data_IF_827089145172
#
_entry.id   IF_827089145172
#
_cell.length_a   1.000
_cell.length_b   1.000
_cell.length_c   1.000
_cell.angle_alpha   90.00
_cell.angle_beta   90.00
_cell.angle_gamma   90.00
#
_symmetry.space_group_name_H-M   'P 1'
#
loop_
_entity.id
_entity.type
_entity.pdbx_description
1 polymer ?
#
# COMPACT_ATOMS: atom_id res chain seq x y z
N UNK A 1 13.48 16.81 15.87
CA UNK A 1 14.13 16.56 14.14
C UNK A 1 13.26 16.52 13.38
N UNK A 2 13.57 17.73 12.21
CA UNK A 2 12.78 17.61 11.16
C UNK A 2 13.35 16.85 9.78
N UNK A 3 12.40 15.99 9.24
CA UNK A 3 12.64 14.91 8.31
C UNK A 3 12.53 15.37 7.17
N UNK A 4 12.66 15.10 5.77
CA UNK A 4 12.81 15.67 4.60
C UNK A 4 12.27 13.93 4.12
N UNK A 5 10.95 13.30 3.77
CA UNK A 5 11.09 12.17 3.41
C UNK A 5 10.53 12.37 1.75
N UNK A 6 11.29 11.13 0.91
CA UNK A 6 10.97 11.08 -0.79
C UNK A 6 10.61 9.51 -0.73
N UNK A 7 9.72 9.36 -1.26
CA UNK A 7 9.01 8.47 -1.81
C UNK A 7 8.77 8.26 -3.44
N UNK A 8 9.02 7.43 -4.01
CA UNK A 8 8.80 7.07 -5.61
C UNK A 8 8.92 5.83 -5.89
N UNK A 9 8.38 4.35 -4.83
CA UNK A 9 8.57 3.47 -5.26
C UNK A 9 7.56 2.52 -6.37
N UNK A 10 6.22 3.28 -6.67
CA UNK A 10 5.80 2.97 -8.20
C UNK A 10 5.55 3.93 -8.96
N UNK A 11 4.18 4.62 -8.65
CA UNK A 11 3.33 5.29 -9.43
C UNK A 11 3.05 6.62 -8.36
N UNK A 12 3.12 7.24 -7.29
CA UNK A 12 3.12 8.56 -6.49
C UNK A 12 4.55 8.66 -6.47
N UNK A 13 5.02 9.89 -6.68
CA UNK A 13 5.91 10.70 -6.19
C UNK A 13 5.45 11.42 -5.19
N UNK A 14 6.24 11.08 -3.84
CA UNK A 14 5.78 12.00 -2.80
C UNK A 14 6.91 12.59 -1.67
N UNK A 15 6.78 13.81 -1.49
CA UNK A 15 8.23 14.51 -0.66
C UNK A 15 6.91 15.07 0.51
N UNK A 16 7.68 14.84 1.69
CA UNK A 16 6.86 15.34 2.94
C UNK A 16 8.26 15.69 4.06
N UNK A 17 7.78 16.80 4.86
CA UNK A 17 8.53 17.37 5.93
C UNK A 17 7.51 16.78 7.24
N UNK A 18 8.53 15.89 7.88
CA UNK A 18 8.26 15.92 9.58
C UNK A 18 8.82 15.85 10.47
N UNK A 19 7.95 16.54 11.51
CA UNK A 19 8.99 16.59 12.81
C UNK A 19 8.42 15.62 13.83
N UNK A 20 9.80 14.87 14.26
CA UNK A 20 9.75 13.51 15.31
C UNK A 20 10.14 14.31 16.51
N UNK A 21 9.69 13.40 17.88
CA UNK A 21 10.32 14.25 18.75
C UNK A 21 9.79 12.81 20.24
N UNK A 22 10.86 13.19 21.32
CA UNK A 22 9.66 12.12 22.65
C UNK A 22 10.73 10.80 22.06
N UNK A 23 11.46 10.27 21.21
CA UNK A 23 12.18 9.07 20.95
C UNK A 23 11.31 7.72 21.07
N UNK A 24 11.87 6.47 21.38
CA UNK A 24 11.07 5.57 21.27
C UNK A 24 10.29 5.35 22.44
N UNK A 25 10.16 6.00 23.59
CA UNK A 25 9.46 5.82 24.84
C UNK A 25 7.97 6.78 24.50
N UNK A 26 8.07 7.96 24.15
CA UNK A 26 7.06 8.73 23.36
C UNK A 26 7.43 9.46 22.34
N UNK A 27 6.96 8.51 21.27
CA UNK A 27 6.76 9.46 19.90
C UNK A 27 5.86 10.23 19.13
N UNK A 28 6.49 11.22 19.45
CA UNK A 28 5.37 12.35 18.39
C UNK A 28 5.67 12.39 17.17
N UNK A 29 4.71 12.49 16.15
CA UNK A 29 5.49 12.87 14.44
C UNK A 29 4.03 13.82 13.99
N UNK A 30 4.64 14.88 13.79
CA UNK A 30 3.66 15.70 13.10
C UNK A 30 4.41 16.69 11.63
N UNK A 31 3.16 16.54 10.71
CA UNK A 31 3.19 16.84 9.17
C UNK A 31 3.31 18.06 9.60
N UNK A 32 4.48 18.49 8.79
CA UNK A 32 4.75 19.80 9.04
C UNK A 32 4.04 20.55 7.32
N UNK A 33 4.63 19.83 5.80
CA UNK A 33 3.99 20.21 4.74
C UNK A 33 4.26 18.88 4.06
N UNK A 34 3.55 18.10 3.13
CA UNK A 34 3.42 17.03 2.31
C UNK A 34 2.78 17.53 0.80
N UNK A 35 3.43 17.03 -0.63
CA UNK A 35 3.02 17.37 -1.69
C UNK A 35 3.31 15.58 -2.49
N UNK A 36 2.33 15.78 -2.97
CA UNK A 36 1.87 14.32 -3.94
C UNK A 36 1.63 14.17 -5.21
N UNK A 37 2.38 14.04 -6.20
CA UNK A 37 1.70 13.59 -7.33
C UNK A 37 1.51 12.33 -8.12
N UNK A 38 0.27 11.68 -8.08
CA UNK A 38 -0.07 10.23 -8.57
C UNK A 38 0.20 10.22 -9.60
N UNK A 39 0.34 9.44 -10.67
CA UNK A 39 0.71 9.33 -11.74
C UNK A 39 -0.57 8.34 -12.42
N UNK A 40 -1.45 7.68 -11.66
CA UNK A 40 -3.11 6.82 -12.06
C UNK A 40 -3.20 7.28 -13.14
N UNK A 41 -3.80 8.45 -13.38
CA UNK A 41 -4.40 9.46 -15.20
C UNK A 41 -3.15 8.32 -16.30
N UNK A 42 -2.15 8.46 -16.33
CA UNK A 42 -1.31 8.15 -17.01
C UNK A 42 -1.30 6.43 -17.10
N UNK A 43 -1.42 5.84 -16.27
CA UNK A 43 -0.77 4.38 -16.21
C UNK A 43 -2.57 3.79 -16.65
N UNK A 44 -3.81 4.60 -16.58
CA UNK A 44 -5.02 4.06 -16.79
C UNK A 44 -5.32 3.34 -18.29
N UNK A 45 -4.71 4.09 -19.18
CA UNK A 45 -4.81 3.12 -20.32
C UNK A 45 -4.58 1.80 -20.75
N UNK A 46 -3.70 2.05 -19.66
CA UNK A 46 -2.64 0.47 -19.86
C UNK A 46 -2.80 -0.63 -18.89
N UNK A 47 -4.12 -0.42 -17.96
CA UNK A 47 -4.90 -1.34 -16.95
C UNK A 47 -3.92 -1.73 -15.59
N UNK A 48 -2.60 -1.05 -15.67
CA UNK A 48 -1.90 -1.08 -14.82
C UNK A 48 -0.22 0.15 -14.46
N UNK A 49 0.37 -0.33 -13.39
CA UNK A 49 2.11 0.36 -14.04
C UNK A 49 2.70 0.32 -14.82
N UNK A 50 3.38 1.36 -15.27
CA UNK A 50 4.22 0.76 -16.54
C UNK A 50 5.68 1.39 -15.93
N UNK A 51 6.66 0.50 -15.63
CA UNK A 51 7.70 0.92 -14.91
C UNK A 51 8.63 2.03 -15.35
N UNK A 52 8.96 1.68 -16.93
CA UNK A 52 9.67 3.15 -17.47
C UNK A 52 9.13 4.01 -17.95
N UNK A 53 7.81 4.51 -17.71
CA UNK A 53 6.78 5.80 -17.78
C UNK A 53 6.60 6.14 -16.41
N UNK A 54 6.77 5.54 -15.50
CA UNK A 54 6.62 5.65 -13.80
C UNK A 54 8.04 6.47 -13.88
N UNK A 55 9.11 5.69 -13.79
CA UNK A 55 10.07 6.49 -13.94
C UNK A 55 10.63 7.95 -14.79
N UNK A 56 9.98 7.66 -16.26
CA UNK A 56 10.37 9.34 -16.30
C UNK A 56 9.31 10.60 -15.73
N UNK A 57 8.11 10.33 -15.30
CA UNK A 57 7.16 11.16 -14.20
C UNK A 57 7.74 11.31 -12.98
N UNK A 58 8.27 10.45 -11.99
CA UNK A 58 9.32 10.63 -10.95
C UNK A 58 10.37 11.68 -11.55
N UNK A 59 11.07 11.26 -12.53
CA UNK A 59 12.34 12.44 -13.02
C UNK A 59 11.91 13.61 -13.10
N UNK A 60 10.67 13.68 -13.53
CA UNK A 60 10.07 15.20 -13.90
C UNK A 60 9.20 16.07 -12.89
N UNK A 61 8.70 15.07 -11.48
CA UNK A 61 8.10 15.66 -11.08
C UNK A 61 8.70 16.01 -9.22
N UNK A 62 9.88 15.05 -9.22
CA UNK A 62 10.53 14.74 -8.00
C UNK A 62 10.92 16.55 -7.49
N UNK A 63 11.46 17.61 -8.83
CA UNK A 63 12.14 18.76 -8.47
C UNK A 63 10.87 19.91 -8.57
N UNK A 64 9.84 19.62 -8.79
CA UNK A 64 8.55 20.15 -8.73
C UNK A 64 7.63 19.84 -7.27
N UNK A 65 7.87 19.13 -6.85
CA UNK A 65 7.36 18.51 -5.50
C UNK A 65 8.18 18.96 -4.52
N UNK A 66 9.40 18.89 -4.81
CA UNK A 66 10.59 19.33 -3.94
C UNK A 66 10.41 21.11 -3.77
N UNK A 67 10.49 21.52 -4.30
CA UNK A 67 10.20 22.96 -4.23
C UNK A 67 9.05 23.30 -3.64
N UNK A 68 8.36 22.57 -4.00
CA UNK A 68 6.62 23.10 -3.16
C UNK A 68 7.03 22.71 -1.38
N UNK A 69 7.35 21.85 -1.16
CA UNK A 69 7.98 21.09 0.01
C UNK A 69 8.44 22.25 1.10
N UNK A 70 10.03 22.21 0.18
CA UNK A 70 11.40 22.56 1.18
C UNK A 70 11.31 24.39 1.02
N UNK A 71 10.55 25.03 0.05
CA UNK A 71 10.01 26.59 0.65
C UNK A 71 9.96 27.22 1.70
N UNK A 72 8.34 25.78 2.13
CA UNK A 72 8.09 26.04 3.74
C UNK A 72 9.20 25.52 5.12
N UNK A 73 10.09 25.03 4.88
CA UNK A 73 11.03 24.54 5.32
C UNK A 73 12.74 24.81 5.58
N UNK A 74 13.35 25.96 6.30
CA UNK A 74 14.94 25.99 6.39
C UNK A 74 15.36 25.14 7.13
N UNK A 75 15.10 24.25 8.11
CA UNK A 75 15.77 23.49 8.96
C UNK A 75 15.36 22.11 8.97
N UNK A 76 16.22 21.77 7.80
CA UNK A 76 16.41 20.01 7.96
C UNK A 76 16.79 19.73 8.50
N UNK A 77 17.09 18.41 9.33
CA UNK A 77 18.02 17.42 9.79
C UNK A 77 18.72 16.02 9.70
N UNK A 78 17.08 15.71 8.96
CA UNK A 78 17.75 14.43 8.40
C UNK A 78 16.63 14.14 7.13
N UNK A 79 17.40 13.33 5.78
CA UNK A 79 16.59 13.30 4.77
C UNK A 79 16.53 11.59 4.62
N UNK A 80 14.92 11.17 4.61
CA UNK A 80 14.98 9.58 4.29
C UNK A 80 14.24 9.24 2.93
N UNK A 81 14.66 8.43 2.33
CA UNK A 81 14.61 7.52 1.07
C UNK A 81 13.87 6.36 0.83
N UNK A 82 12.82 6.29 0.52
CA UNK A 82 12.51 4.53 0.34
C UNK A 82 13.39 4.13 -0.77
N UNK A 83 13.92 2.88 -0.18
CA UNK A 83 14.72 2.31 -1.07
C UNK A 83 14.28 0.78 -1.15
N UNK A 84 13.07 0.53 -0.95
CA UNK A 84 11.96 -0.91 -1.38
C UNK A 84 10.92 -1.13 -0.49
N UNK A 85 10.27 -2.40 -0.85
CA UNK A 85 10.38 -2.65 -1.98
C UNK A 85 9.88 -1.81 -2.79
N UNK A 86 9.77 -1.72 -4.48
CA UNK A 86 9.33 -1.58 -4.93
C UNK A 86 9.98 -1.78 -6.71
N UNK A 87 8.91 -0.77 -7.94
CA UNK A 87 9.65 -0.66 -9.30
C UNK A 87 11.23 -0.46 -8.95
N UNK A 88 11.78 -1.01 -9.14
CA UNK A 88 13.29 -0.67 -9.41
C UNK A 88 13.79 0.27 -9.98
N UNK A 89 13.29 0.94 -11.29
CA UNK A 89 13.49 2.22 -12.19
C UNK A 89 13.17 3.17 -11.74
N UNK A 90 11.96 3.57 -11.14
CA UNK A 90 11.43 4.30 -9.98
C UNK A 90 11.96 4.62 -8.37
N UNK A 91 12.20 3.48 -7.64
CA UNK A 91 13.30 3.79 -6.52
C UNK A 91 14.88 4.13 -7.18
N UNK A 92 15.10 4.17 -8.23
CA UNK A 92 16.40 5.04 -8.24
C UNK A 92 16.23 6.18 -8.41
N UNK A 93 14.93 6.62 -9.13
CA UNK A 93 14.90 8.32 -9.37
C UNK A 93 15.05 8.84 -8.03
N UNK A 94 14.14 8.45 -6.87
CA UNK A 94 14.47 9.28 -5.57
C UNK A 94 15.78 8.77 -4.83
N UNK A 95 15.93 7.78 -5.14
CA UNK A 95 17.54 7.15 -4.57
C UNK A 95 18.33 8.45 -4.66
N UNK A 96 18.49 8.58 -6.57
CA UNK A 96 19.68 10.05 -7.01
C UNK A 96 18.67 10.80 -6.69
N UNK A 97 17.82 11.63 -6.59
CA UNK A 97 17.72 12.49 -6.39
C UNK A 97 17.70 13.19 -4.79
N UNK A 98 17.91 12.25 -3.62
CA UNK A 98 17.96 12.47 -1.71
C UNK A 98 19.15 12.60 -2.21
N UNK A 99 20.31 11.58 -3.03
CA UNK A 99 21.90 11.56 -2.80
C UNK A 99 22.01 13.12 -3.01
N UNK A 100 21.60 13.58 -4.14
CA UNK A 100 21.66 15.11 -4.88
C UNK A 100 21.07 16.38 -3.39
N UNK A 101 20.09 15.82 -3.15
CA UNK A 101 19.52 16.89 -1.68
C UNK A 101 19.85 16.66 -0.81
N UNK A 102 20.59 15.84 -0.10
CA UNK A 102 21.52 15.00 0.84
C UNK A 102 23.54 16.44 0.59
N UNK A 103 23.80 16.02 -0.58
CA UNK A 103 24.99 17.06 -0.75
C UNK A 103 24.91 18.26 -0.53
N UNK A 104 23.71 18.91 -1.16
CA UNK A 104 23.40 20.12 -1.52
C UNK A 104 23.15 21.11 0.30
N UNK A 105 22.47 20.30 0.84
CA UNK A 105 21.82 20.51 2.20
C UNK A 105 22.81 20.19 3.24
N UNK A 106 23.65 19.54 2.49
CA UNK A 106 24.90 18.88 3.74
C UNK A 106 24.28 18.10 4.89
N UNK A 107 23.18 17.23 4.83
CA UNK A 107 22.40 16.48 6.04
C UNK A 107 22.68 15.12 5.70
N UNK A 108 22.51 14.30 7.02
CA UNK A 108 22.81 13.00 6.48
C UNK A 108 21.14 12.43 5.81
N UNK A 109 22.00 11.39 5.03
CA UNK A 109 20.79 10.27 4.53
C UNK A 109 20.54 9.04 4.83
N UNK A 110 18.91 8.58 4.93
CA UNK A 110 18.96 7.15 5.30
C UNK A 110 18.18 6.21 4.19
N UNK A 111 18.06 5.06 4.01
CA UNK A 111 17.21 4.69 3.32
C UNK A 111 16.24 3.84 4.06
N UNK A 112 15.17 3.79 3.84
CA UNK A 112 13.71 3.32 4.42
C UNK A 112 13.08 2.34 3.77
N UNK A 113 12.59 1.32 4.68
CA UNK A 113 11.12 0.08 4.27
C UNK A 113 10.17 1.15 3.69
N UNK A 114 9.73 0.65 2.79
CA UNK A 114 8.19 1.12 1.95
C UNK A 114 7.14 0.98 2.69
N UNK A 115 7.00 -0.74 3.27
CA UNK A 115 6.16 -1.50 4.22
C UNK A 115 6.40 -1.09 5.47
N UNK A 116 7.41 -0.51 6.42
CA UNK A 116 7.76 -0.02 7.64
C UNK A 116 7.07 0.95 7.62
N UNK A 117 7.15 1.99 6.40
CA UNK A 117 6.13 3.34 5.68
C UNK A 117 4.74 3.14 6.48
N UNK A 118 4.27 1.62 5.75
CA UNK A 118 3.00 1.71 5.91
C UNK A 118 2.55 1.42 7.72
N UNK A 119 3.48 0.63 7.73
CA UNK A 119 3.42 0.69 9.40
C UNK A 119 3.00 1.80 10.00
N UNK A 120 4.21 2.51 10.29
CA UNK A 120 4.05 3.56 10.99
C UNK A 120 3.32 5.15 10.47
N UNK A 121 2.80 4.82 9.38
CA UNK A 121 1.57 5.62 8.80
C UNK A 121 0.47 5.92 9.79
N UNK A 122 0.25 4.62 11.16
CA UNK A 122 -1.02 4.69 12.02
C UNK A 122 -0.36 5.50 12.91
N UNK A 123 0.76 6.11 13.29
CA UNK A 123 1.54 7.05 14.01
C UNK A 123 1.14 8.20 13.66
N UNK A 124 0.19 8.69 12.83
CA UNK A 124 0.06 9.77 12.48
C UNK A 124 -1.34 10.23 12.84
N UNK A 125 -2.38 8.74 13.26
CA UNK A 125 -3.36 9.21 13.64
C UNK A 125 -4.01 9.49 15.24
N UNK A 126 -5.18 9.63 15.28
CA UNK A 126 -5.65 10.45 17.08
C UNK A 126 -5.75 9.34 17.38
N UNK A 127 -5.67 7.96 17.19
CA UNK A 127 -5.54 6.80 18.00
C UNK A 127 -4.71 6.00 17.82
N UNK A 128 -3.13 5.95 18.42
CA UNK A 128 -2.43 5.29 18.37
C UNK A 128 -2.51 3.77 18.84
N UNK A 129 -1.86 2.53 17.76
CA UNK A 129 -1.71 1.33 18.43
C UNK A 129 -1.19 1.14 19.50
N UNK A 130 -1.67 0.39 20.59
CA UNK A 130 -0.86 -0.31 21.21
C UNK A 130 -0.17 -1.38 21.30
N UNK A 131 0.86 -1.78 22.17
CA UNK A 131 1.51 -3.18 22.10
C UNK A 131 1.18 -4.29 23.07
N UNK A 132 0.48 -5.38 22.45
CA UNK A 132 1.30 -6.46 21.11
C UNK A 132 0.18 -5.65 20.46
N UNK A 133 0.22 -5.52 18.86
CA UNK A 133 -0.79 -5.27 17.83
C UNK A 133 -0.26 -6.09 16.89
N UNK A 134 -1.63 -6.48 16.16
CA UNK A 134 -1.50 -7.12 14.77
C UNK A 134 -2.07 -6.03 13.71
N UNK A 135 -1.06 -6.07 12.89
CA UNK A 135 -0.43 -4.69 11.71
C UNK A 135 -1.15 -5.69 9.96
N UNK A 136 -2.28 -5.35 9.65
CA UNK A 136 -2.59 -6.24 8.05
C UNK A 136 -2.41 -5.46 7.29
N UNK A 137 -1.26 -4.72 6.39
CA UNK A 137 -0.98 -4.94 5.21
C UNK A 137 -1.60 -5.09 4.18
N UNK A 138 -1.95 -4.49 3.28
CA UNK A 138 -2.87 -4.42 2.41
C UNK A 138 -3.04 -3.83 1.30
N UNK A 139 -1.96 -3.52 0.20
CA UNK A 139 -1.76 -2.99 -0.58
C UNK A 139 -2.26 -3.36 -2.34
N UNK A 140 -1.84 -2.26 -3.34
CA UNK A 140 -2.12 -3.38 -4.47
C UNK A 140 -0.78 -4.23 -4.88
N UNK A 141 0.43 -4.43 -4.45
CA UNK A 141 1.53 -5.70 -4.21
C UNK A 141 1.81 -6.26 -2.99
N UNK A 142 0.91 -5.63 -1.79
CA UNK A 142 1.26 -6.80 -0.89
C UNK A 142 0.29 -6.74 0.21
N UNK A 143 0.17 -8.27 0.75
CA UNK A 143 -0.95 -8.58 1.27
C UNK A 143 0.00 -9.34 2.22
N UNK A 144 0.00 -8.63 3.95
CA UNK A 144 0.90 -9.68 5.09
C UNK A 144 0.17 -9.19 6.22
N UNK A 145 0.21 -10.02 7.40
CA UNK A 145 0.08 -10.21 8.68
C UNK A 145 1.01 -10.09 9.41
N UNK A 146 1.11 -9.40 10.33
CA UNK A 146 2.48 -9.11 11.56
C UNK A 146 1.72 -8.94 12.67
N UNK A 147 2.83 -9.47 13.72
CA UNK A 147 2.65 -8.97 14.90
C UNK A 147 3.72 -7.69 15.36
N UNK A 148 3.57 -7.02 15.54
CA UNK A 148 3.86 -5.96 16.24
C UNK A 148 4.15 -5.98 17.58
N UNK A 149 5.03 -6.45 18.63
CA UNK A 149 5.65 -6.67 19.32
C UNK A 149 6.17 -4.90 20.31
N UNK A 150 6.99 -3.75 19.48
CA UNK A 150 7.01 -2.88 20.28
C UNK A 150 7.37 -1.97 18.23
N UNK A 151 7.73 -0.41 18.70
CA UNK A 151 8.14 0.15 17.19
C UNK A 151 9.15 -0.38 17.19
N UNK A 152 10.11 -1.07 17.06
CA UNK A 152 11.00 -1.45 16.67
C UNK A 152 11.27 -3.39 16.73
N UNK A 153 10.55 -3.92 16.83
CA UNK A 153 10.37 -5.34 16.97
C UNK A 153 9.08 -5.68 16.73
N UNK A 154 8.82 -6.34 15.34
CA UNK A 154 7.80 -7.39 14.88
C UNK A 154 8.27 -8.31 14.18
N UNK A 155 7.17 -9.02 13.64
CA UNK A 155 7.83 -10.45 13.18
C UNK A 155 5.99 -10.65 12.51
N UNK A 156 6.65 -11.34 11.21
CA UNK A 156 5.59 -11.53 10.02
C UNK A 156 5.07 -12.93 10.70
N UNK A 157 3.71 -12.83 10.45
CA UNK A 157 3.06 -13.71 10.66
C UNK A 157 2.61 -15.32 9.36
N UNK A 158 2.32 -14.07 8.79
CA UNK A 158 2.18 -15.04 7.49
C UNK A 158 1.77 -13.43 5.93
N UNK A 159 2.25 -14.31 4.85
CA UNK A 159 1.60 -13.51 3.72
C UNK A 159 0.85 -14.45 2.69
N UNK A 160 0.61 -13.26 1.24
CA UNK A 160 0.13 -13.82 0.14
C UNK A 160 1.02 -15.25 -0.45
N UNK A 161 0.96 -16.02 -0.89
CA UNK A 161 1.50 -16.65 -1.64
C UNK A 161 1.60 -16.59 -3.06
N UNK A 162 0.83 -16.36 -3.32
CA UNK A 162 0.05 -15.66 -4.87
C UNK A 162 -0.06 -13.96 -5.37
N UNK A 163 -0.90 -13.64 -5.97
CA UNK A 163 -1.43 -12.48 -5.84
C UNK A 163 -1.64 -11.61 -4.62
N UNK A 164 -1.07 -10.38 -4.56
CA UNK A 164 -1.62 -9.54 -3.73
C UNK A 164 -3.55 -9.50 -3.64
N UNK A 165 -4.02 -8.70 -2.88
CA UNK A 165 -5.58 -8.63 -2.61
C UNK A 165 -5.68 -7.52 -3.87
N UNK A 166 -4.95 -6.52 -3.42
CA UNK A 166 -4.96 -5.29 -4.70
C UNK A 166 -4.24 -5.55 -5.85
N UNK A 167 -4.10 -6.59 -6.20
CA UNK A 167 -3.86 -6.83 -7.60
C UNK A 167 -5.14 -7.96 -7.80
N UNK A 168 -5.55 -8.91 -6.58
CA UNK A 168 -6.38 -9.36 -7.72
C UNK A 168 -7.53 -8.88 -7.75
N UNK A 169 -8.47 -7.57 -6.96
CA UNK A 169 -9.42 -6.36 -7.19
C UNK A 169 -9.03 -5.84 -8.80
N UNK A 170 -7.66 -5.55 -8.83
CA UNK A 170 -7.51 -4.93 -10.18
C UNK A 170 -7.70 -5.81 -11.03
N UNK A 171 -7.55 -7.02 -11.47
CA UNK A 171 -7.13 -8.23 -11.87
C UNK A 171 -8.91 -8.67 -12.42
N UNK A 172 -9.68 -8.76 -11.41
CA UNK A 172 -11.09 -8.89 -11.36
C UNK A 172 -12.52 -7.73 -12.11
N UNK A 173 -11.30 -6.20 -11.70
CA UNK A 173 -12.24 -5.17 -12.08
C UNK A 173 -11.99 -5.03 -13.30
N UNK A 174 -10.83 -5.53 -14.39
CA UNK A 174 -10.50 -5.52 -15.50
C UNK A 174 -11.32 -6.38 -16.25
N UNK A 175 -11.74 -7.74 -15.81
CA UNK A 175 -12.59 -8.50 -16.10
C UNK A 175 -14.19 -8.35 -16.39
N UNK A 176 -14.48 -7.39 -15.59
CA UNK A 176 -15.81 -7.05 -15.42
C UNK A 176 -15.77 -5.53 -16.14
N UNK A 177 -14.96 -5.14 -17.37
CA UNK A 177 -14.77 -3.88 -17.84
C UNK A 177 -14.58 -2.83 -16.95
N UNK A 178 -13.87 -2.60 -15.68
CA UNK A 178 -14.72 -1.39 -15.15
C UNK A 178 -12.93 -0.47 -15.30
N UNK A 179 -13.07 0.76 -14.80
CA UNK A 179 -11.80 1.52 -14.93
C UNK A 179 -10.42 1.08 -14.08
N UNK A 180 -9.57 1.05 -14.31
CA UNK A 180 -8.25 1.20 -13.47
C UNK A 180 -8.08 2.59 -12.55
N UNK A 181 -7.93 2.69 -11.39
CA UNK A 181 -7.32 1.70 -10.25
C UNK A 181 -8.58 0.91 -10.15
N UNK A 182 -8.35 -1.03 -10.01
CA UNK A 182 -9.52 -1.77 -9.94
C UNK A 182 -10.40 -1.88 -8.56
N UNK A 183 -9.49 -1.96 -7.57
CA UNK A 183 -10.29 -1.62 -5.98
C UNK A 183 -11.59 -0.87 -6.48
N UNK A 184 -11.18 0.68 -5.97
CA UNK A 184 -12.51 1.44 -6.09
C UNK A 184 -13.67 1.21 -6.86
N UNK A 185 -13.25 1.13 -7.76
CA UNK A 185 -14.52 0.59 -8.96
C UNK A 185 -14.91 -0.77 -8.80
N UNK A 186 -14.56 -1.61 -7.97
CA UNK A 186 -15.41 -2.69 -7.42
C UNK A 186 -16.02 -2.55 -6.07
N UNK A 187 -15.42 -1.65 -5.31
CA UNK A 187 -16.46 -1.27 -4.28
C UNK A 187 -17.23 -0.36 -4.50
N UNK A 188 -17.25 0.31 -5.20
CA UNK A 188 -18.79 1.45 -5.79
C UNK A 188 -19.46 0.11 -6.66
N UNK A 189 -19.01 -0.55 -7.31
CA UNK A 189 -20.19 -1.16 -7.90
C UNK A 189 -20.37 -2.59 -6.99
N UNK A 190 -20.30 -2.50 -6.00
CA UNK A 190 -20.36 -3.80 -5.12
C UNK A 190 -21.66 -2.96 -4.26
N UNK A 191 -21.32 -2.18 -4.23
CA UNK A 191 -22.92 -0.85 -3.18
C UNK A 191 -23.96 -1.31 -3.43
N UNK A 192 -24.14 -1.53 -5.01
CA UNK A 192 -25.42 -1.75 -5.70
C UNK A 192 -25.90 -3.07 -5.92
N UNK A 193 -24.87 -4.02 -5.40
CA UNK A 193 -24.87 -5.80 -5.61
C UNK A 193 -25.40 -6.33 -4.47
N UNK A 194 -25.68 -7.54 -4.90
CA UNK A 194 -25.68 -8.50 -3.50
C UNK A 194 -25.20 -9.37 -3.81
N UNK A 195 -24.04 -9.86 -2.24
CA UNK A 195 -23.32 -10.79 -2.15
C UNK A 195 -23.74 -12.48 -2.23
N UNK A 196 -24.41 -12.44 -3.45
CA UNK A 196 -25.43 -13.93 -3.79
C UNK A 196 -24.75 -14.85 -4.29
N UNK A 197 -23.15 -14.61 -4.95
CA UNK A 197 -22.42 -15.41 -5.59
C UNK A 197 -21.75 -16.60 -4.78
N UNK A 198 -21.45 -18.08 -4.87
CA UNK A 198 -20.74 -18.28 -3.69
C UNK A 198 -19.10 -18.50 -4.63
N UNK A 199 -18.09 -17.40 -4.42
CA UNK A 199 -16.90 -17.68 -4.99
C UNK A 199 -16.44 -18.34 -3.69
N UNK A 200 -14.97 -18.69 -3.55
CA UNK A 200 -14.25 -19.51 -2.78
C UNK A 200 -13.64 -18.86 -1.57
N UNK A 201 -13.36 -19.14 -0.49
CA UNK A 201 -12.68 -18.21 0.59
C UNK A 201 -11.34 -19.18 0.91
N UNK A 202 -10.01 -18.73 -0.22
CA UNK A 202 -8.77 -19.79 0.25
C UNK A 202 -8.54 -19.28 1.20
N UNK A 203 -7.87 -20.80 1.67
CA UNK A 203 -6.75 -20.89 2.86
C UNK A 203 -7.53 -20.43 4.25
N UNK A 204 -9.08 -20.05 3.95
CA UNK A 204 -9.43 -19.43 5.03
C UNK A 204 -9.98 -20.56 6.40
N UNK A 205 -9.52 -21.79 6.42
CA UNK A 205 -9.70 -22.65 7.17
C UNK A 205 -8.21 -23.27 7.40
N UNK A 206 -7.05 -22.61 6.61
CA UNK A 206 -5.74 -23.40 6.39
C UNK A 206 -5.00 -22.99 8.13
N UNK A 207 -3.89 -23.37 8.62
CA UNK A 207 -3.65 -23.26 10.26
C UNK A 207 -2.75 -22.08 10.31
N UNK A 208 -1.62 -21.70 8.88
CA UNK A 208 -1.32 -20.67 8.76
C UNK A 208 -1.91 -19.29 8.56
N UNK A 209 -1.26 -18.26 8.70
CA UNK A 209 -1.94 -16.81 8.48
C UNK A 209 -1.46 -16.33 7.37
N UNK A 210 -1.41 -17.31 6.20
CA UNK A 210 -1.07 -16.79 4.47
C UNK A 210 -2.16 -16.68 4.14
N UNK A 211 -2.34 -15.97 3.17
CA UNK A 211 -3.22 -15.40 2.27
C UNK A 211 -3.09 -16.48 0.96
N UNK A 212 -4.21 -16.46 -0.27
CA UNK A 212 -4.14 -16.66 -1.37
C UNK A 212 -5.25 -15.85 -1.80
N UNK A 213 -4.88 -15.41 -3.30
CA UNK A 213 -5.96 -14.86 -3.88
C UNK A 213 -6.25 -15.10 -5.39
N UNK A 214 -5.23 -15.95 -6.33
CA UNK A 214 -4.82 -16.37 -7.79
C UNK A 214 -6.25 -16.82 -7.92
N UNK A 215 -6.51 -18.61 -6.78
CA UNK A 215 -7.55 -18.80 -6.93
C UNK A 215 -9.00 -18.10 -7.03
N UNK A 216 -9.17 -17.25 -5.83
CA UNK A 216 -10.28 -16.37 -6.04
C UNK A 216 -10.83 -16.06 -7.57
N UNK A 217 -9.81 -15.17 -7.77
CA UNK A 217 -9.63 -14.31 -9.22
C UNK A 217 -9.76 -15.11 -10.07
N UNK A 218 -9.43 -16.86 -10.63
CA UNK A 218 -9.52 -17.57 -11.46
C UNK A 218 -11.06 -18.29 -11.44
N UNK A 219 -11.32 -18.23 -10.32
CA UNK A 219 -12.84 -18.84 -10.16
C UNK A 219 -14.43 -17.49 -10.41
N UNK A 220 -13.79 -16.27 -10.22
CA UNK A 220 -14.26 -15.07 -11.08
C UNK A 220 -14.33 -15.49 -12.36
N UNK A 221 -13.36 -15.42 -13.10
CA UNK A 221 -12.80 -15.97 -14.59
C UNK A 221 -13.87 -16.58 -15.00
N UNK A 222 -13.98 -18.16 -14.54
CA UNK A 222 -15.06 -19.07 -14.85
C UNK A 222 -16.11 -18.93 -14.68
N UNK A 223 -16.75 -18.12 -13.47
CA UNK A 223 -18.14 -17.41 -13.43
C UNK A 223 -18.66 -16.50 -14.68
N UNK A 224 -17.36 -15.84 -14.82
CA UNK A 224 -18.04 -14.46 -16.44
C UNK A 224 -18.01 -15.31 -17.40
N UNK A 225 -16.95 -16.61 -17.61
CA UNK A 225 -17.02 -16.83 -19.24
C UNK A 225 -18.38 -17.75 -19.64
N UNK A 226 -18.70 -18.82 -17.96
CA UNK A 226 -19.43 -19.83 -18.13
C UNK A 226 -21.09 -19.43 -18.33
N UNK A 227 -21.18 -18.09 -17.65
CA UNK A 227 -22.58 -17.73 -17.49
C UNK A 227 -23.55 -16.08 -18.58
N UNK A 228 -23.99 -17.07 -19.30
CA UNK A 228 -24.27 -15.91 -20.82
C UNK A 228 -24.68 -14.42 -20.62
N UNK A 229 -25.08 -14.50 -18.83
CA UNK A 229 -25.96 -13.13 -18.78
C UNK A 229 -25.15 -12.61 -17.12
N UNK A 230 -24.39 -11.87 -16.45
CA UNK A 230 -24.25 -11.66 -15.31
C UNK A 230 -24.50 -10.34 -15.06
N UNK A 231 -25.26 -10.27 -13.55
CA UNK A 231 -24.87 -8.55 -13.25
C UNK A 231 -23.58 -8.54 -12.35
N UNK A 232 -22.91 -7.43 -13.25
CA UNK A 232 -21.59 -6.91 -12.74
C UNK A 232 -21.79 -6.72 -11.39
N UNK A 233 -22.37 -6.23 -10.57
CA UNK A 233 -22.77 -5.47 -9.30
C UNK A 233 -22.89 -6.92 -8.25
N UNK A 234 -23.42 -8.09 -8.16
CA UNK A 234 -23.17 -9.20 -7.88
C UNK A 234 -21.80 -9.74 -8.06
N UNK A 235 -21.18 -10.04 -9.32
CA UNK A 235 -19.57 -10.06 -9.01
C UNK A 235 -19.24 -9.67 -8.21
N UNK A 236 -19.04 -8.29 -8.23
CA UNK A 236 -18.34 -7.30 -7.49
C UNK A 236 -18.44 -7.71 -6.26
N UNK A 237 -19.60 -7.27 -5.78
CA UNK A 237 -20.26 -7.83 -4.25
C UNK A 237 -19.58 -9.09 -3.68
N UNK A 238 -20.14 -10.44 -4.48
CA UNK A 238 -19.39 -11.51 -4.20
C UNK A 238 -17.86 -11.33 -4.25
N UNK A 239 -17.37 -11.40 -5.17
CA UNK A 239 -15.79 -11.29 -4.76
C UNK A 239 -15.16 -10.59 -4.11
N UNK A 240 -15.61 -9.24 -4.10
CA UNK A 240 -15.15 -8.47 -2.48
C UNK A 240 -15.75 -8.91 -0.99
N UNK A 241 -16.76 -9.88 -0.84
CA UNK A 241 -17.08 -10.10 0.48
C UNK A 241 -16.06 -11.64 0.50
N UNK A 242 -15.66 -11.99 -0.38
CA UNK A 242 -15.09 -13.31 -0.18
C UNK A 242 -13.64 -12.94 -0.07
N UNK A 243 -13.13 -11.72 -0.52
CA UNK A 243 -11.64 -11.53 -0.09
C UNK A 243 -11.92 -10.99 1.00
N UNK A 244 -12.38 -10.12 1.71
CA UNK A 244 -12.51 -9.54 2.60
C UNK A 244 -12.68 -10.53 3.95
N UNK A 245 -13.73 -11.56 3.78
CA UNK A 245 -14.10 -12.82 4.60
C UNK A 245 -12.70 -12.98 5.16
N UNK A 246 -11.48 -13.26 4.01
CA UNK A 246 -10.45 -14.45 4.52
C UNK A 246 -9.47 -13.15 5.57
N UNK A 247 -9.59 -12.24 5.26
CA UNK A 247 -8.32 -10.88 5.48
C UNK A 247 -8.88 -10.91 7.11
N UNK A 248 -10.15 -10.52 6.90
CA UNK A 248 -10.84 -10.43 8.56
C UNK A 248 -10.39 -11.84 9.75
N UNK A 249 -11.10 -12.39 8.63
CA UNK A 249 -11.27 -14.15 10.08
C UNK A 249 -9.80 -14.18 10.55
N UNK A 250 -8.22 -14.40 8.81
CA UNK A 250 -7.27 -14.30 9.59
C UNK A 250 -6.88 -13.17 10.78
N UNK A 251 -7.05 -11.99 10.34
CA UNK A 251 -6.88 -10.48 11.62
C UNK A 251 -7.58 -10.84 12.88
N UNK A 252 -8.23 -11.32 12.84
CA UNK A 252 -9.35 -11.75 13.90
C UNK A 252 -8.35 -12.97 14.88
N UNK A 253 -8.43 -14.21 13.95
CA UNK A 253 -7.69 -15.14 14.67
C UNK A 253 -6.20 -14.73 15.18
N UNK A 254 -5.40 -13.99 14.81
CA UNK A 254 -4.43 -13.89 15.25
C UNK A 254 -4.59 -12.74 16.31
N UNK A 255 -5.38 -11.72 16.23
CA UNK A 255 -5.63 -10.89 17.27
C UNK A 255 -5.97 -11.68 18.47
N UNK A 256 -6.95 -12.64 18.14
CA UNK A 256 -6.93 -13.22 19.32
C UNK A 256 -5.88 -14.17 20.01
N UNK A 257 -5.18 -14.77 19.22
CA UNK A 257 -3.94 -15.74 19.73
C UNK A 257 -3.11 -15.38 20.21
N UNK A 258 -2.57 -14.00 19.94
CA UNK A 258 -1.29 -13.01 20.37
C UNK A 258 -1.74 -12.14 21.53
N UNK A 259 -3.11 -11.91 21.61
CA UNK A 259 -3.63 -10.71 23.16
C UNK A 259 -3.18 -9.59 22.68
N UNK A 260 -3.78 -8.92 21.22
CA UNK A 260 -3.21 -7.87 20.30
C UNK A 260 -4.21 -7.12 19.71
#
# INVERSE_FOLDING_TARGET
>A
MRILAIETSCDETAISTVEAEGGFKNPSFKIITHAVSSQVKLHAPFGGVVPMLAKREHQKNLPTIFNKVILKNKDIDLIAVTVGPGLEPALWEGINFAKTVSRDLKKPLIGVNHLEGHIYSNWFTNKKPKFPSICLIVSGGHTSLLLMESLIKWTILGETRDDAVGEAFDKVARMLHLKYPGGPEIEKLAKLGKANIEFPRPMINDPSYDFSFSGLKTAVLYYIRDKQRIMKKNVAASFQESAIEVLVKKTIKASNEYQA
#
